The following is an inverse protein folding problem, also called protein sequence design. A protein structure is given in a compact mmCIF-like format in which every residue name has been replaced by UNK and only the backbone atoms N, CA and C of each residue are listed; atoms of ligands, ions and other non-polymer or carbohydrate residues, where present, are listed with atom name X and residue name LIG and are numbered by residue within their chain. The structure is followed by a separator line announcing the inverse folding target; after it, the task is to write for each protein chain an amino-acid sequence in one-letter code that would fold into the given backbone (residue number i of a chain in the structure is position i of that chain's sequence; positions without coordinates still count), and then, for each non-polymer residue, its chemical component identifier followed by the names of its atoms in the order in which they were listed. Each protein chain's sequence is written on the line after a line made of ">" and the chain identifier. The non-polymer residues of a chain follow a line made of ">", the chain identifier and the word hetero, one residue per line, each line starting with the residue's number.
data_IF_766849248780
#
_entry.id   IF_766849248780
#
_cell.length_a   1.000
_cell.length_b   1.000
_cell.length_c   1.000
_cell.angle_alpha   90.00
_cell.angle_beta   90.00
_cell.angle_gamma   90.00
#
_symmetry.space_group_name_H-M   'P 1'
#
loop_
_entity.id
_entity.type
_entity.pdbx_description
1 polymer ?
#
# COMPACT_ATOMS: atom_id res chain seq x y z
N UNK A 1 17.15 5.78 -2.79
CA UNK A 1 16.47 4.60 -2.84
C UNK A 1 15.11 4.70 -3.27
N UNK A 2 14.53 3.67 -4.18
CA UNK A 2 13.10 3.63 -4.76
C UNK A 2 12.70 2.08 -4.00
N UNK A 3 11.78 2.00 -3.28
CA UNK A 3 11.11 0.69 -3.18
C UNK A 3 9.32 0.57 -2.99
N UNK A 4 8.91 -0.31 -3.02
CA UNK A 4 7.77 -1.00 -2.83
C UNK A 4 7.21 -1.39 -1.52
N UNK A 5 6.55 -0.87 -0.84
CA UNK A 5 6.17 -1.62 0.33
C UNK A 5 4.49 -2.43 0.26
N UNK A 6 4.39 -3.38 0.00
CA UNK A 6 3.35 -3.94 -0.49
C UNK A 6 2.39 -5.36 0.55
N UNK A 7 2.82 -5.36 1.90
CA UNK A 7 2.41 -6.31 2.00
C UNK A 7 0.80 -7.01 1.75
N UNK A 8 0.72 -8.46 1.58
CA UNK A 8 -0.50 -9.02 0.81
C UNK A 8 -0.90 -10.30 2.12
N UNK A 9 -2.14 -10.41 2.24
CA UNK A 9 -2.94 -11.18 2.66
C UNK A 9 -3.61 -11.84 1.82
N UNK A 10 -3.62 -13.15 2.19
CA UNK A 10 -4.43 -14.55 1.23
C UNK A 10 -5.79 -15.22 2.19
N UNK A 11 -6.44 -15.46 1.70
CA UNK A 11 -7.45 -15.86 2.45
C UNK A 11 -8.29 -17.03 1.57
N UNK A 12 -8.35 -18.30 1.75
CA UNK A 12 -8.91 -19.10 0.90
C UNK A 12 -10.40 -19.40 0.75
N UNK A 13 -10.83 -19.01 0.09
CA UNK A 13 -12.64 -18.84 0.31
C UNK A 13 -13.34 -17.01 0.09
N UNK A 14 -12.19 -16.73 0.27
CA UNK A 14 -12.29 -14.68 0.45
C UNK A 14 -11.68 -14.14 -0.61
N UNK A 15 -10.45 -13.95 -0.43
CA UNK A 15 -9.43 -13.59 -1.33
C UNK A 15 -8.08 -13.25 -1.42
N UNK A 16 -7.61 -12.19 -2.06
CA UNK A 16 -6.61 -11.71 -1.26
C UNK A 16 -6.27 -10.07 -1.02
N UNK A 17 -5.47 -9.63 -0.68
CA UNK A 17 -5.57 -8.53 0.27
C UNK A 17 -4.35 -7.72 0.03
N UNK A 18 -3.97 -6.71 -0.61
CA UNK A 18 -2.74 -5.57 -0.37
C UNK A 18 -3.09 -4.13 -0.90
N UNK A 19 -1.95 -3.94 0.04
CA UNK A 19 -1.51 -2.57 -0.04
C UNK A 19 -0.65 -2.15 -0.70
N UNK A 20 -0.32 -1.44 -1.26
CA UNK A 20 0.98 -1.10 -2.14
C UNK A 20 1.54 0.36 -2.20
N UNK A 21 2.36 0.72 -1.20
CA UNK A 21 2.52 1.86 -1.61
C UNK A 21 4.35 2.35 -1.95
N UNK A 22 4.93 3.24 -2.73
CA UNK A 22 6.03 3.49 -3.15
C UNK A 22 6.51 4.56 -2.40
N UNK A 23 8.04 4.18 -1.94
CA UNK A 23 8.95 5.41 -1.25
C UNK A 23 9.68 5.51 -1.70
N UNK A 24 10.31 6.48 -1.38
CA UNK A 24 11.97 7.13 -1.78
C UNK A 24 12.80 7.31 -0.40
N UNK A 25 13.56 6.83 -0.37
CA UNK A 25 14.78 6.67 1.13
C UNK A 25 15.67 8.06 0.68
N UNK A 26 15.65 8.28 1.46
CA UNK A 26 16.34 10.14 1.38
C UNK A 26 17.34 9.52 2.69
N UNK A 27 17.77 10.54 3.20
CA UNK A 27 19.06 10.86 4.07
C UNK A 27 19.03 11.01 5.40
N UNK A 28 17.53 11.64 5.55
CA UNK A 28 16.45 11.81 6.58
C UNK A 28 15.58 10.76 6.99
N UNK A 29 15.21 9.78 6.35
CA UNK A 29 14.45 8.43 6.37
C UNK A 29 13.77 8.10 5.04
N UNK A 30 12.26 8.43 4.92
CA UNK A 30 11.78 8.23 3.81
C UNK A 30 10.39 9.19 3.52
N UNK A 31 10.42 9.32 2.22
CA UNK A 31 9.37 10.06 1.20
C UNK A 31 8.44 9.52 1.02
N UNK A 32 6.85 9.25 0.81
CA UNK A 32 5.78 8.63 0.37
C UNK A 32 5.73 8.76 -1.05
N UNK A 33 5.73 8.34 -2.04
CA UNK A 33 5.13 8.69 -3.44
C UNK A 33 3.80 8.35 -3.56
N UNK A 34 3.42 7.59 -2.92
CA UNK A 34 1.73 6.94 -3.13
C UNK A 34 0.90 8.21 -2.65
N UNK A 35 0.03 8.75 -2.96
CA UNK A 35 -1.03 9.58 -2.03
C UNK A 35 -2.15 9.19 -2.85
N UNK A 36 -3.07 7.95 -1.70
CA UNK A 36 -4.68 7.57 -2.18
C UNK A 36 -4.95 7.00 -1.01
N UNK A 37 -6.63 7.32 -0.72
CA UNK A 37 -6.85 6.34 0.41
C UNK A 37 -6.82 5.41 0.99
N UNK A 38 -6.47 4.88 2.08
CA UNK A 38 -5.81 3.46 2.60
C UNK A 38 -7.17 3.01 3.57
N UNK A 39 -8.08 3.37 3.52
CA UNK A 39 -9.52 3.39 4.53
C UNK A 39 -10.56 2.30 3.62
N UNK A 40 -10.84 1.45 4.39
CA UNK A 40 -11.79 0.30 3.24
C UNK A 40 -13.37 1.09 2.97
N UNK A 41 -13.68 1.85 3.50
CA UNK A 41 -15.27 2.59 3.16
C UNK A 41 -14.40 3.48 1.77
N UNK A 42 -13.78 4.30 1.39
CA UNK A 42 -12.96 4.85 0.63
C UNK A 42 -12.37 3.83 -0.97
N UNK A 43 -11.90 2.78 -0.47
CA UNK A 43 -11.53 1.95 -1.37
C UNK A 43 -12.72 0.78 -2.14
N UNK A 44 -14.12 0.91 -1.18
CA UNK A 44 -15.53 0.59 -1.99
C UNK A 44 -15.69 1.28 -2.89
N UNK A 45 -16.36 0.59 -4.66
CA UNK A 45 -16.70 1.35 -5.39
C UNK A 45 -18.27 0.54 -5.76
N UNK A 46 -19.33 1.56 -4.98
CA UNK A 46 -20.88 1.14 -5.01
C UNK A 46 -21.24 1.47 -6.82
#
# INVERSE_FOLDING_TARGET
>A
MVFSVEPGLFVQGLGGFRHSDTILITDEGMDMLTYYPRDLESLIIT
#
